data_IF_104612674407
#
_entry.id   IF_104612674407
#
_cell.length_a   1.000
_cell.length_b   1.000
_cell.length_c   1.000
_cell.angle_alpha   90.00
_cell.angle_beta   90.00
_cell.angle_gamma   90.00
#
_symmetry.space_group_name_H-M   'P 1'
#
loop_
_entity.id
_entity.type
_entity.pdbx_description
1 polymer ?
#
# COMPACT_ATOMS: atom_id res chain seq x y z
N UNK A 1 17.74 86.61 -15.85
CA UNK A 1 18.18 85.71 -15.80
C UNK A 1 17.28 84.46 -15.32
N UNK A 2 17.02 83.60 -15.78
CA UNK A 2 16.14 82.83 -16.09
C UNK A 2 16.75 81.56 -15.62
N UNK A 3 16.27 80.67 -14.64
CA UNK A 3 16.86 79.53 -14.33
C UNK A 3 15.90 78.51 -14.31
N UNK A 4 16.36 77.17 -14.96
CA UNK A 4 15.90 75.89 -15.77
C UNK A 4 15.08 75.10 -14.65
N UNK A 5 13.66 74.90 -15.23
CA UNK A 5 12.97 73.86 -13.57
C UNK A 5 13.40 72.53 -14.34
N UNK A 6 14.27 71.79 -13.55
CA UNK A 6 14.76 70.23 -13.57
C UNK A 6 13.28 68.76 -13.47
N UNK A 7 12.56 68.56 -14.67
CA UNK A 7 11.51 67.81 -14.47
C UNK A 7 12.64 66.52 -14.50
N UNK A 8 12.00 66.03 -12.76
CA UNK A 8 12.40 64.73 -12.29
C UNK A 8 10.92 63.85 -12.78
N UNK A 9 11.06 62.94 -14.32
CA UNK A 9 10.15 61.83 -14.42
C UNK A 9 10.63 60.59 -13.38
N UNK A 10 9.59 60.50 -12.41
CA UNK A 10 9.69 59.27 -11.57
C UNK A 10 9.05 58.06 -12.58
N UNK A 11 10.12 57.11 -12.66
CA UNK A 11 9.78 56.08 -13.56
C UNK A 11 8.85 55.01 -12.24
N UNK A 12 7.79 54.84 -12.16
CA UNK A 12 7.26 53.38 -11.72
C UNK A 12 7.39 52.44 -12.58
N UNK A 13 8.51 51.51 -11.61
CA UNK A 13 8.40 50.09 -11.96
C UNK A 13 7.19 49.45 -11.45
N UNK A 14 6.49 48.82 -12.04
CA UNK A 14 5.37 48.05 -12.17
C UNK A 14 5.63 46.57 -11.88
N UNK A 15 6.06 46.00 -10.77
CA UNK A 15 5.99 44.70 -10.16
C UNK A 15 4.61 43.76 -10.93
N UNK A 16 4.71 42.97 -11.61
CA UNK A 16 4.20 42.12 -11.86
C UNK A 16 4.01 40.82 -10.48
N UNK A 17 3.79 40.72 -10.34
CA UNK A 17 3.79 39.35 -9.27
C UNK A 17 2.70 38.54 -10.28
N UNK A 18 3.22 37.73 -10.63
CA UNK A 18 2.31 36.29 -11.41
C UNK A 18 2.00 35.74 -10.38
N UNK A 19 0.53 36.17 -9.35
CA UNK A 19 0.53 35.00 -9.05
C UNK A 19 0.37 33.84 -9.89
N UNK A 20 1.30 33.00 -9.76
CA UNK A 20 0.29 31.90 -10.02
C UNK A 20 -0.60 30.97 -9.22
N UNK A 21 -1.88 31.25 -10.05
CA UNK A 21 -3.43 30.44 -9.62
C UNK A 21 -2.72 28.73 -8.97
N UNK A 22 -2.94 28.98 -7.79
CA UNK A 22 -2.80 27.32 -6.94
C UNK A 22 -4.44 26.61 -8.13
N UNK A 23 -3.82 25.44 -8.33
CA UNK A 23 -5.08 24.57 -9.22
C UNK A 23 -6.20 24.68 -7.65
N UNK A 24 -7.12 24.54 -8.54
CA UNK A 24 -8.24 25.00 -7.49
C UNK A 24 -8.95 22.99 -7.48
N UNK A 25 -8.05 22.34 -7.65
CA UNK A 25 -8.53 20.86 -8.00
C UNK A 25 -7.52 19.93 -8.59
N UNK A 26 -7.49 19.21 -7.96
CA UNK A 26 -6.73 17.95 -8.27
C UNK A 26 -7.82 16.53 -8.19
N UNK A 27 -7.04 15.85 -9.64
CA UNK A 27 -8.12 14.19 -9.48
C UNK A 27 -7.32 13.91 -9.47
N UNK A 28 -7.74 12.54 -8.81
CA UNK A 28 -7.62 11.40 -8.35
C UNK A 28 -7.75 9.98 -8.79
N UNK A 29 -7.12 9.23 -9.60
CA UNK A 29 -7.62 7.63 -9.62
C UNK A 29 -7.34 6.54 -8.74
N UNK A 30 -8.21 6.27 -8.11
CA UNK A 30 -8.05 5.62 -6.60
C UNK A 30 -8.65 4.01 -6.60
N UNK A 31 -7.50 2.74 -6.64
CA UNK A 31 -8.37 1.51 -5.77
C UNK A 31 -8.58 1.10 -4.87
N UNK A 32 -8.59 2.71 -4.07
CA UNK A 32 -9.16 2.64 -2.78
C UNK A 32 -10.47 3.22 -3.21
N UNK A 33 -11.62 2.20 -2.24
CA UNK A 33 -12.66 2.30 -1.85
C UNK A 33 -13.22 4.03 -1.37
N UNK A 34 -14.36 4.64 -1.50
CA UNK A 34 -14.69 5.45 -0.87
C UNK A 34 -14.46 5.87 0.66
N UNK A 35 -14.91 5.32 1.08
CA UNK A 35 -15.02 5.23 3.07
C UNK A 35 -13.59 5.22 3.61
N UNK A 36 -12.83 4.93 2.41
CA UNK A 36 -11.48 4.72 3.20
C UNK A 36 -10.02 5.83 3.16
N UNK A 37 -11.02 6.51 2.11
CA UNK A 37 -9.47 7.93 1.19
C UNK A 37 -10.37 9.27 1.12
N UNK A 38 -11.73 9.08 1.28
CA UNK A 38 -12.52 10.51 1.37
C UNK A 38 -12.18 11.39 2.55
N UNK A 39 -12.56 10.64 3.42
CA UNK A 39 -11.83 11.46 5.07
C UNK A 39 -10.61 12.04 4.98
N UNK A 40 -9.69 11.67 4.07
CA UNK A 40 -7.61 12.29 3.67
C UNK A 40 -8.59 12.90 2.81
N UNK A 41 -9.00 13.11 1.90
CA UNK A 41 -9.29 14.13 0.92
C UNK A 41 -10.07 15.22 1.17
N UNK A 42 -11.24 14.61 2.01
CA UNK A 42 -11.78 16.26 2.70
C UNK A 42 -11.31 16.69 3.48
N UNK A 43 -10.07 16.19 4.81
CA UNK A 43 -9.36 16.77 5.36
C UNK A 43 -8.31 17.91 4.86
N UNK A 44 -7.99 17.61 3.44
CA UNK A 44 -6.97 18.53 2.69
C UNK A 44 -7.67 19.31 2.75
N UNK A 45 -9.12 19.65 1.70
CA UNK A 45 -9.84 20.51 1.06
C UNK A 45 -10.13 21.35 2.13
N UNK A 46 -10.51 21.10 3.14
CA UNK A 46 -10.88 21.54 4.49
C UNK A 46 -9.36 22.77 4.70
N UNK A 47 -8.67 21.84 4.71
CA UNK A 47 -7.24 22.84 5.53
C UNK A 47 -6.69 23.63 4.32
N UNK A 48 -6.90 23.85 3.10
CA UNK A 48 -6.22 24.16 1.71
C UNK A 48 -6.92 25.10 0.59
N UNK A 49 -8.18 24.45 0.70
CA UNK A 49 -9.58 25.09 -0.12
C UNK A 49 -9.28 24.30 -1.83
N UNK A 50 -8.62 23.62 -1.69
CA UNK A 50 -8.23 22.64 -3.09
C UNK A 50 -9.38 21.77 -2.81
N UNK A 51 -9.57 21.85 -3.79
CA UNK A 51 -10.78 20.27 -4.15
C UNK A 51 -10.56 18.83 -4.36
N UNK A 52 -10.59 18.10 -4.26
CA UNK A 52 -10.35 16.83 -4.80
C UNK A 52 -11.18 15.71 -5.38
N UNK A 53 -11.41 15.98 -6.77
CA UNK A 53 -12.12 14.82 -7.90
C UNK A 53 -11.22 13.72 -7.12
N UNK A 54 -12.33 12.73 -7.37
CA UNK A 54 -11.84 10.87 -7.24
C UNK A 54 -12.43 10.32 -7.94
N UNK A 55 -12.05 9.49 -8.72
CA UNK A 55 -12.56 8.13 -9.15
C UNK A 55 -12.57 6.73 -8.70
N UNK A 56 -13.00 6.03 -8.07
CA UNK A 56 -12.60 4.60 -7.58
C UNK A 56 -13.26 3.55 -8.76
N UNK A 57 -11.99 2.45 -8.62
CA UNK A 57 -12.33 1.44 -9.31
C UNK A 57 -11.25 0.37 -9.22
N UNK A 58 -10.99 -0.68 -9.74
CA UNK A 58 -10.14 -1.76 -9.96
C UNK A 58 -8.51 -1.36 -10.25
N UNK A 59 -7.74 -1.58 -9.79
CA UNK A 59 -5.90 -1.20 -10.26
C UNK A 59 -6.29 -1.07 -11.96
N UNK A 60 -6.13 -2.27 -12.36
CA UNK A 60 -6.02 -2.51 -13.36
C UNK A 60 -6.45 -2.01 -14.90
N UNK A 61 -7.69 -1.52 -14.80
CA UNK A 61 -8.42 -0.98 -14.86
C UNK A 61 -8.15 1.01 -15.34
N UNK A 62 -7.92 1.43 -14.04
CA UNK A 62 -7.47 2.73 -13.63
C UNK A 62 -5.51 2.79 -14.78
N UNK A 63 -5.30 1.97 -14.42
CA UNK A 63 -4.02 2.10 -15.34
C UNK A 63 -4.15 2.07 -16.76
N UNK A 64 -5.31 1.11 -17.00
CA UNK A 64 -5.22 1.09 -18.78
C UNK A 64 -6.30 2.78 -19.08
N UNK A 65 -6.91 3.10 -18.47
CA UNK A 65 -7.60 4.29 -18.96
C UNK A 65 -6.54 5.30 -18.57
N UNK A 66 -5.46 5.55 -17.95
CA UNK A 66 -4.55 6.69 -17.58
C UNK A 66 -3.92 6.31 -19.42
N UNK A 67 -3.28 4.91 -19.19
CA UNK A 67 -2.39 4.82 -20.78
C UNK A 67 -3.17 5.10 -21.40
N UNK A 68 -4.48 4.72 -21.94
CA UNK A 68 -5.29 5.16 -23.25
C UNK A 68 -5.80 6.80 -23.40
N UNK A 69 -5.86 7.32 -22.19
CA UNK A 69 -5.66 8.89 -22.01
C UNK A 69 -4.69 9.55 -22.71
N UNK A 70 -3.08 8.69 -22.58
CA UNK A 70 -2.21 9.49 -22.70
C UNK A 70 -1.86 10.50 -22.72
N UNK A 71 -2.09 11.89 -23.22
CA UNK A 71 -1.73 13.21 -23.15
C UNK A 71 -3.06 14.04 -22.85
N UNK A 72 -4.14 13.30 -22.73
CA UNK A 72 -5.37 13.76 -22.70
C UNK A 72 -5.99 13.53 -21.45
N UNK A 73 -5.13 12.69 -20.97
CA UNK A 73 -4.78 12.29 -19.18
C UNK A 73 -5.78 13.76 -18.12
N UNK A 74 -6.99 13.08 -17.46
CA UNK A 74 -7.66 13.78 -16.51
C UNK A 74 -6.83 13.65 -14.92
N UNK A 75 -6.89 12.69 -14.83
CA UNK A 75 -6.09 12.46 -13.63
C UNK A 75 -4.43 12.78 -13.45
N UNK A 76 -4.58 13.54 -12.07
CA UNK A 76 -3.16 14.03 -11.83
C UNK A 76 -2.53 12.84 -10.96
N UNK A 77 -3.09 11.93 -10.22
CA UNK A 77 -2.79 10.78 -9.32
C UNK A 77 -3.54 9.58 -9.72
N UNK A 78 -2.53 8.51 -9.47
CA UNK A 78 -3.17 7.24 -8.83
C UNK A 78 -2.56 6.63 -7.99
N UNK A 79 -3.72 6.64 -7.53
CA UNK A 79 -3.14 6.17 -5.83
C UNK A 79 -3.88 4.35 -5.95
N UNK A 80 -2.67 3.66 -5.63
CA UNK A 80 -3.12 1.87 -5.67
C UNK A 80 -2.95 1.47 -4.16
N UNK A 81 -3.23 -0.08 -4.39
CA UNK A 81 -2.53 -0.27 -3.40
C UNK A 81 -1.89 -1.54 -3.58
N UNK A 82 -0.94 -2.14 -2.52
CA UNK A 82 0.17 -2.90 -3.06
C UNK A 82 1.57 -2.30 -4.25
N UNK A 83 2.32 -2.26 -3.87
CA UNK A 83 3.80 -1.90 -4.52
C UNK A 83 4.56 -2.55 -5.33
N UNK A 84 3.25 -3.41 -6.03
CA UNK A 84 3.32 -4.62 -7.05
C UNK A 84 2.74 -3.93 -8.38
N UNK A 85 1.34 -2.88 -7.78
CA UNK A 85 0.51 -2.20 -8.97
C UNK A 85 1.43 -1.04 -9.07
N UNK A 86 2.32 -0.28 -8.38
CA UNK A 86 2.68 0.70 -8.70
C UNK A 86 3.63 0.56 -9.31
N UNK A 87 4.64 -0.39 -8.92
CA UNK A 87 5.71 -0.30 -10.27
C UNK A 87 4.96 -1.05 -11.70
N UNK A 88 4.10 -1.70 -11.57
CA UNK A 88 3.59 -2.24 -12.74
C UNK A 88 3.34 -0.71 -13.73
N UNK A 89 2.39 0.18 -12.61
CA UNK A 89 2.62 1.91 -13.44
C UNK A 89 3.42 2.20 -13.90
N UNK A 90 4.42 2.36 -13.14
CA UNK A 90 5.99 2.67 -13.42
C UNK A 90 6.47 2.07 -14.97
N UNK A 91 6.31 0.81 -15.41
CA UNK A 91 6.42 -0.03 -16.35
C UNK A 91 5.76 0.16 -17.20
N UNK A 92 4.85 0.51 -16.93
CA UNK A 92 3.46 1.27 -18.03
C UNK A 92 4.11 2.52 -18.58
N UNK A 93 5.03 2.88 -17.92
CA UNK A 93 5.46 4.57 -18.43
C UNK A 93 4.16 5.64 -18.61
N UNK A 94 2.95 5.32 -17.52
CA UNK A 94 1.89 6.06 -16.98
C UNK A 94 2.28 7.17 -15.92
N UNK A 95 3.29 6.95 -15.64
CA UNK A 95 4.02 7.69 -14.10
C UNK A 95 4.89 8.74 -14.54
N UNK A 96 4.96 9.73 -13.59
CA UNK A 96 6.35 10.84 -14.02
C UNK A 96 7.20 10.64 -12.51
N UNK A 97 8.60 10.88 -12.68
CA UNK A 97 8.95 11.25 -11.25
C UNK A 97 8.58 12.42 -10.80
N UNK A 98 9.03 12.84 -9.47
CA UNK A 98 8.84 13.82 -8.34
C UNK A 98 9.63 13.47 -7.58
N UNK A 99 10.19 14.80 -7.10
CA UNK A 99 11.27 14.76 -5.87
C UNK A 99 10.45 15.53 -5.13
N UNK A 100 10.75 15.60 -3.70
CA UNK A 100 10.07 16.00 -2.50
C UNK A 100 10.92 16.03 -1.22
N UNK A 101 12.00 16.79 -0.92
CA UNK A 101 12.59 16.95 0.67
C UNK A 101 11.50 16.50 1.95
N UNK A 102 9.94 16.99 1.87
CA UNK A 102 9.36 16.70 2.86
C UNK A 102 9.12 15.10 2.75
N UNK A 103 8.70 14.55 1.30
CA UNK A 103 8.42 13.23 1.16
C UNK A 103 9.81 12.44 1.65
N UNK A 104 10.73 13.17 1.25
CA UNK A 104 11.92 12.42 1.27
C UNK A 104 12.48 12.27 2.92
N UNK A 105 12.09 13.29 3.58
CA UNK A 105 12.04 12.98 5.15
C UNK A 105 10.75 12.00 6.32
N UNK A 106 10.00 12.46 5.69
CA UNK A 106 8.36 11.70 5.93
C UNK A 106 8.58 10.15 5.86
N UNK A 107 9.15 9.51 4.84
CA UNK A 107 8.54 8.41 3.93
C UNK A 107 10.26 7.30 3.74
N UNK A 108 10.70 6.87 4.62
CA UNK A 108 11.35 5.55 4.37
C UNK A 108 11.66 4.80 3.24
N UNK A 109 12.99 5.18 2.64
CA UNK A 109 13.51 4.57 1.07
C UNK A 109 12.83 3.52 0.87
N UNK A 110 13.10 2.20 1.72
CA UNK A 110 12.32 1.18 0.94
C UNK A 110 11.01 1.25 0.96
N UNK A 111 10.00 2.09 1.12
CA UNK A 111 8.88 2.53 1.06
C UNK A 111 8.46 3.72 -0.27
N UNK A 112 9.30 3.71 -1.44
CA UNK A 112 9.49 4.67 -2.34
C UNK A 112 9.87 4.02 -3.42
N UNK A 113 9.38 4.26 -4.77
CA UNK A 113 10.13 3.77 -6.14
C UNK A 113 11.53 4.67 -5.79
N UNK A 114 12.63 3.85 -6.51
CA UNK A 114 13.84 4.12 -6.70
C UNK A 114 14.03 5.01 -7.71
N UNK A 115 13.06 4.89 -9.06
CA UNK A 115 12.85 6.10 -10.05
C UNK A 115 12.17 7.49 -9.68
N UNK A 116 11.77 7.36 -8.02
CA UNK A 116 10.98 8.68 -7.89
C UNK A 116 9.52 8.84 -8.62
N UNK A 117 9.17 8.05 -9.22
CA UNK A 117 7.47 7.95 -9.60
C UNK A 117 6.51 7.78 -8.34
N UNK A 118 6.44 6.93 -7.61
CA UNK A 118 5.92 6.89 -6.46
C UNK A 118 6.33 6.42 -5.09
N UNK A 119 5.63 7.16 -3.79
CA UNK A 119 5.76 7.06 -2.50
C UNK A 119 4.87 6.49 -1.92
N UNK A 120 5.11 5.12 -0.68
CA UNK A 120 4.03 5.02 -0.05
C UNK A 120 3.60 5.82 0.96
N UNK A 121 1.80 5.65 1.24
CA UNK A 121 1.08 6.28 2.20
C UNK A 121 0.91 5.37 3.52
N UNK A 122 0.37 4.71 3.42
CA UNK A 122 0.55 3.36 4.76
C UNK A 122 0.30 2.09 3.99
N UNK A 123 1.35 0.78 5.57
CA UNK A 123 1.59 -0.40 5.42
C UNK A 123 0.75 -1.06 5.71
N UNK A 124 0.67 -2.37 5.49
CA UNK A 124 -0.08 -3.44 5.76
C UNK A 124 0.90 -4.47 6.18
N UNK A 125 1.37 -5.48 7.27
CA UNK A 125 1.53 -7.03 7.25
C UNK A 125 0.70 -7.89 6.65
N UNK A 126 1.08 -8.59 5.63
CA UNK A 126 0.68 -10.14 5.36
C UNK A 126 1.54 -11.08 5.91
N UNK A 127 0.32 -11.36 7.59
CA UNK A 127 0.31 -12.06 8.61
C UNK A 127 -0.07 -13.24 8.53
N UNK A 128 0.35 -14.29 9.71
CA UNK A 128 -0.52 -15.34 10.05
C UNK A 128 -1.56 -15.27 11.18
N UNK A 129 -2.58 -15.61 10.40
CA UNK A 129 -3.96 -15.44 11.58
C UNK A 129 -4.24 -17.08 12.24
N UNK A 130 -4.38 -17.28 13.04
CA UNK A 130 -4.71 -18.75 14.22
C UNK A 130 -5.54 -18.46 14.57
N UNK A 131 -6.72 -19.63 14.85
CA UNK A 131 -7.36 -20.39 16.38
C UNK A 131 -6.66 -19.82 17.53
N UNK A 132 -6.88 -19.32 18.37
CA UNK A 132 -6.47 -19.11 19.66
C UNK A 132 -7.15 -20.84 20.39
N UNK A 133 -7.65 -21.48 19.69
CA UNK A 133 -8.37 -22.49 20.64
C UNK A 133 -7.93 -23.76 20.36
N UNK A 134 -6.95 -24.01 18.99
CA UNK A 134 -6.44 -25.03 18.29
C UNK A 134 -5.51 -25.09 18.23
N UNK A 135 -4.82 -23.55 18.38
CA UNK A 135 -3.19 -23.51 17.81
C UNK A 135 -2.89 -22.38 18.98
N UNK A 136 -1.65 -23.00 19.75
CA UNK A 136 -0.82 -22.32 20.78
C UNK A 136 0.37 -21.65 19.56
N UNK A 137 0.83 -20.20 20.22
CA UNK A 137 1.51 -19.68 19.64
C UNK A 137 2.85 -20.42 19.48
N UNK A 138 3.50 -21.46 20.42
CA UNK A 138 4.83 -21.75 20.39
C UNK A 138 4.59 -22.72 19.23
N UNK A 139 3.95 -23.07 18.33
CA UNK A 139 3.52 -24.06 17.55
C UNK A 139 3.76 -23.24 15.97
N UNK A 140 3.88 -22.15 16.18
CA UNK A 140 4.20 -21.14 15.08
C UNK A 140 5.25 -20.32 14.85
N UNK A 141 5.99 -20.40 13.68
CA UNK A 141 7.21 -19.22 13.83
C UNK A 141 7.34 -18.25 12.51
N UNK A 142 7.63 -19.30 11.34
CA UNK A 142 7.80 -18.70 9.64
C UNK A 142 6.95 -19.43 9.02
N UNK A 143 6.77 -17.83 7.75
CA UNK A 143 5.90 -18.57 6.77
C UNK A 143 6.40 -19.69 6.14
N UNK A 144 7.08 -20.23 6.24
CA UNK A 144 8.03 -21.26 5.50
C UNK A 144 7.56 -23.11 6.71
N UNK A 145 7.52 -22.38 7.54
CA UNK A 145 7.26 -23.51 8.38
C UNK A 145 5.51 -24.13 8.19
N UNK A 146 5.07 -23.33 7.83
CA UNK A 146 3.71 -23.94 7.27
C UNK A 146 3.30 -24.57 6.09
N UNK A 147 4.58 -24.53 5.77
CA UNK A 147 4.55 -26.23 4.39
C UNK A 147 5.28 -27.10 5.34
N UNK A 148 5.21 -27.44 6.37
CA UNK A 148 5.83 -28.56 7.98
C UNK A 148 4.28 -29.11 7.32
N UNK A 149 4.74 -30.72 7.53
CA UNK A 149 3.47 -32.17 7.60
C UNK A 149 2.60 -32.00 9.01
N UNK A 150 3.01 -30.85 9.45
CA UNK A 150 2.37 -30.75 11.45
C UNK A 150 1.07 -29.84 11.23
N UNK A 151 1.06 -29.31 9.58
CA UNK A 151 -0.12 -28.25 9.45
C UNK A 151 -1.17 -29.05 8.36
N UNK A 152 -0.94 -30.04 7.81
CA UNK A 152 -1.83 -30.94 7.04
C UNK A 152 -3.22 -31.09 7.22
N UNK A 153 -3.90 -30.30 6.26
CA UNK A 153 -5.22 -30.26 6.73
C UNK A 153 -5.56 -28.95 7.58
N UNK A 154 -4.58 -28.60 8.11
CA UNK A 154 -5.32 -27.38 8.92
C UNK A 154 -4.62 -25.84 8.54
N UNK A 155 -4.45 -25.94 7.14
CA UNK A 155 -3.85 -24.34 6.57
C UNK A 155 -5.33 -23.67 5.60
N UNK A 156 -5.56 -22.72 5.96
CA UNK A 156 -6.12 -22.31 4.90
C UNK A 156 -6.00 -21.22 4.52
N UNK A 157 -5.97 -20.65 2.40
CA UNK A 157 -5.20 -19.98 2.13
C UNK A 157 -6.29 -18.63 0.97
N UNK A 158 -6.14 -17.98 1.14
CA UNK A 158 -6.67 -17.01 -0.69
C UNK A 158 -6.20 -17.86 -1.72
N UNK A 159 -6.78 -17.20 -2.31
CA UNK A 159 -6.58 -17.28 -4.21
C UNK A 159 -5.11 -16.75 -4.72
N UNK A 160 -4.49 -17.45 -4.88
CA UNK A 160 -3.20 -17.15 -5.82
C UNK A 160 -3.32 -15.65 -6.65
N UNK A 161 -4.65 -15.11 -7.17
CA UNK A 161 -4.82 -14.41 -8.13
C UNK A 161 -4.55 -13.31 -8.00
N UNK A 162 -4.78 -13.14 -6.39
CA UNK A 162 -4.84 -11.32 -5.75
C UNK A 162 -3.44 -11.13 -5.43
N UNK A 163 -2.42 -9.92 -5.87
CA UNK A 163 -1.18 -9.59 -5.82
C UNK A 163 -1.01 -9.58 -4.19
N UNK A 164 -2.14 -10.01 -3.39
CA UNK A 164 -0.73 -9.67 -2.11
C UNK A 164 -0.39 -11.14 -1.89
N UNK A 165 -0.93 -11.96 -2.09
CA UNK A 165 -0.30 -13.39 -2.40
C UNK A 165 1.38 -13.55 -3.46
N UNK A 166 1.11 -12.83 -4.57
CA UNK A 166 2.19 -12.89 -5.60
C UNK A 166 3.30 -11.74 -4.84
N UNK A 167 2.90 -10.46 -3.97
CA UNK A 167 4.36 -9.98 -3.20
C UNK A 167 4.71 -10.97 -2.60
N UNK A 168 4.11 -11.41 -1.73
CA UNK A 168 4.65 -12.19 -0.52
C UNK A 168 5.58 -13.52 -1.22
N UNK A 169 5.05 -14.02 -2.71
CA UNK A 169 5.75 -14.87 -3.08
C UNK A 169 7.26 -14.68 -3.91
N UNK A 170 6.77 -13.61 -4.28
CA UNK A 170 7.72 -12.37 -4.65
C UNK A 170 9.06 -11.98 -3.59
N UNK A 171 8.81 -11.75 -2.66
CA UNK A 171 9.43 -11.51 -1.71
C UNK A 171 10.52 -12.89 -1.05
N UNK A 172 9.77 -14.21 -1.27
CA UNK A 172 10.28 -15.53 -0.74
C UNK A 172 11.08 -15.29 -1.96
N UNK A 173 10.55 -15.32 -3.56
CA UNK A 173 11.56 -15.87 -4.53
C UNK A 173 13.20 -15.01 -4.19
N UNK A 174 13.10 -13.28 -3.48
CA UNK A 174 14.03 -12.96 -3.68
C UNK A 174 15.14 -13.38 -2.25
N UNK A 175 14.46 -13.94 -1.02
CA UNK A 175 15.27 -14.52 -0.19
C UNK A 175 15.85 -15.74 -0.08
N UNK A 176 14.76 -16.44 -0.76
CA UNK A 176 15.10 -18.21 -0.62
C UNK A 176 15.82 -18.70 -1.95
N UNK A 177 15.23 -17.53 -3.13
CA UNK A 177 15.56 -18.38 -4.62
C UNK A 177 14.10 -19.34 -5.09
N UNK A 178 14.55 -19.72 -6.20
CA UNK A 178 13.27 -20.13 -6.95
C UNK A 178 12.78 -21.37 -6.40
N UNK A 179 13.78 -22.37 -6.44
CA UNK A 179 13.58 -23.73 -6.13
C UNK A 179 12.98 -23.97 -4.23
N UNK A 180 14.03 -23.12 -3.27
CA UNK A 180 13.17 -23.30 -2.31
C UNK A 180 11.61 -22.97 -2.41
N UNK A 181 11.72 -21.63 -3.04
CA UNK A 181 10.19 -20.55 -2.67
C UNK A 181 9.34 -22.11 -3.64
N UNK A 182 9.51 -22.58 -4.98
CA UNK A 182 8.68 -23.12 -5.09
C UNK A 182 8.39 -24.61 -4.45
N UNK A 183 9.19 -25.29 -3.45
CA UNK A 183 8.93 -26.38 -2.39
C UNK A 183 8.16 -25.76 -1.52
N UNK A 184 8.20 -25.01 -0.93
CA UNK A 184 7.24 -24.61 0.44
C UNK A 184 5.87 -24.36 -0.02
N UNK A 185 5.87 -23.43 -1.21
CA UNK A 185 4.02 -23.21 -1.77
C UNK A 185 3.80 -24.48 -2.10
N UNK A 186 4.38 -25.24 -2.14
CA UNK A 186 3.67 -26.89 -2.43
C UNK A 186 3.87 -27.26 -1.14
N UNK A 187 4.39 -27.52 -0.27
CA UNK A 187 4.01 -27.72 1.13
C UNK A 187 2.69 -27.02 1.21
N UNK A 188 2.46 -25.45 1.13
CA UNK A 188 1.31 -25.31 1.75
C UNK A 188 -0.19 -25.58 0.67
N UNK A 189 0.11 -25.74 -0.59
CA UNK A 189 -0.79 -26.21 -1.14
C UNK A 189 -0.98 -28.35 -0.51
N UNK A 190 -0.35 -28.49 -0.24
CA UNK A 190 -0.41 -29.91 0.21
C UNK A 190 -1.19 -29.87 1.97
N UNK A 191 -0.93 -28.88 2.39
CA UNK A 191 -1.41 -28.61 3.54
C UNK A 191 -2.93 -27.77 3.80
N UNK A 192 -3.41 -27.30 2.16
CA UNK A 192 -4.61 -26.97 2.70
C UNK A 192 -5.94 -27.80 3.00
N UNK A 193 -6.42 -27.27 3.95
CA UNK A 193 -7.84 -28.03 4.16
C UNK A 193 -9.16 -27.89 3.75
N UNK A 194 -8.77 -26.95 2.66
CA UNK A 194 -10.01 -26.57 1.73
C UNK A 194 -9.14 -26.28 0.51
N UNK A 195 -10.06 -25.74 -0.57
CA UNK A 195 -10.16 -25.05 -2.18
C UNK A 195 -9.91 -23.63 -1.23
N UNK A 196 -8.96 -22.84 -2.15
CA UNK A 196 -8.70 -21.59 -1.70
C UNK A 196 -9.86 -20.41 -1.88
N UNK A 197 -9.63 -19.68 -0.70
CA UNK A 197 -10.80 -18.81 -0.37
C UNK A 197 -10.64 -17.69 -1.76
N UNK A 198 -12.00 -16.69 -1.61
CA UNK A 198 -12.10 -15.63 -2.78
C UNK A 198 -11.28 -14.31 -2.13
N UNK A 199 -11.75 -14.24 -0.45
CA UNK A 199 -10.86 -13.05 0.17
C UNK A 199 -10.46 -13.12 1.37
N UNK A 200 -9.76 -12.42 2.14
CA UNK A 200 -9.23 -12.62 3.46
C UNK A 200 -10.16 -12.68 4.61
N UNK A 201 -11.56 -12.52 4.52
CA UNK A 201 -12.76 -11.91 5.73
C UNK A 201 -12.76 -13.59 5.94
N UNK A 202 -12.99 -14.33 4.27
CA UNK A 202 -13.31 -15.81 4.20
C UNK A 202 -12.80 -16.88 5.30
N UNK A 203 -10.91 -16.37 4.81
CA UNK A 203 -9.86 -17.12 4.79
C UNK A 203 -10.08 -17.04 6.95
N UNK A 204 -10.60 -15.64 7.43
CA UNK A 204 -10.54 -15.45 9.13
C UNK A 204 -12.16 -16.20 9.45
N UNK A 205 -12.95 -16.15 8.65
CA UNK A 205 -14.10 -16.92 9.09
C UNK A 205 -14.34 -18.40 9.01
N UNK A 206 -13.14 -18.78 8.10
CA UNK A 206 -13.13 -19.90 8.16
C UNK A 206 -12.22 -20.85 9.27
N UNK A 207 -11.61 -19.84 9.88
CA UNK A 207 -10.61 -20.00 10.98
C UNK A 207 -11.29 -20.08 12.25
N UNK A 208 -12.18 -19.27 12.25
CA UNK A 208 -13.33 -19.07 13.06
C UNK A 208 -14.14 -20.01 13.62
N UNK A 209 -14.35 -20.64 11.85
CA UNK A 209 -15.58 -22.05 12.25
C UNK A 209 -14.80 -23.50 12.10
N UNK A 210 -13.80 -23.30 12.30
CA UNK A 210 -13.00 -24.74 12.75
C UNK A 210 -12.45 -25.32 11.19
N UNK A 211 -13.04 -24.52 9.97
CA UNK A 211 -12.22 -25.61 9.16
C UNK A 211 -10.90 -25.82 8.56
N UNK A 212 -10.25 -24.74 9.09
CA UNK A 212 -8.80 -24.47 9.05
C UNK A 212 -7.92 -23.79 10.23
N UNK A 213 -7.49 -24.19 11.03
CA UNK A 213 -6.61 -23.65 12.26
C UNK A 213 -5.61 -22.35 11.92
N UNK A 214 -5.21 -22.58 10.70
CA UNK A 214 -4.18 -21.09 10.65
C UNK A 214 -4.90 -20.58 9.19
N UNK A 215 -4.10 -19.32 9.04
CA UNK A 215 -3.91 -18.61 7.21
C UNK A 215 -3.46 -17.55 7.25
N UNK A 216 -3.07 -17.33 6.15
CA UNK A 216 -2.01 -15.69 5.81
C UNK A 216 -3.31 -14.96 5.06
N UNK A 217 -3.23 -13.85 6.02
CA UNK A 217 -4.32 -12.74 5.59
C UNK A 217 -3.38 -11.32 5.71
N UNK A 218 -4.09 -10.64 5.36
CA UNK A 218 -3.62 -8.76 5.31
C UNK A 218 -3.90 -8.31 6.86
N UNK A 219 -3.16 -7.67 7.71
CA UNK A 219 -3.39 -7.17 9.34
C UNK A 219 -5.34 -6.48 8.80
N UNK A 220 -5.39 -5.54 8.24
CA UNK A 220 -6.50 -5.00 8.36
C UNK A 220 -7.67 -5.87 8.36
N UNK A 221 -7.76 -6.84 7.58
CA UNK A 221 -9.09 -7.66 7.33
C UNK A 221 -9.11 -8.19 8.77
N UNK A 222 -8.59 -8.49 9.65
CA UNK A 222 -8.81 -8.99 11.12
C UNK A 222 -9.02 -7.72 12.00
N UNK A 223 -8.72 -6.60 11.78
CA UNK A 223 -8.93 -5.26 12.52
C UNK A 223 -10.74 -5.15 12.14
N UNK A 224 -10.72 -4.65 10.92
CA UNK A 224 -12.43 -4.83 10.85
C UNK A 224 -13.39 -6.14 11.25
N UNK A 225 -13.02 -7.55 10.40
CA UNK A 225 -13.60 -8.33 11.51
C UNK A 225 -13.56 -8.40 13.04
N UNK A 226 -12.34 -8.06 13.75
CA UNK A 226 -12.22 -7.80 14.73
C UNK A 226 -13.25 -7.15 15.54
N UNK A 227 -13.03 -5.93 14.81
CA UNK A 227 -14.08 -4.80 15.39
C UNK A 227 -15.72 -4.93 15.57
N UNK A 228 -16.20 -6.01 14.19
CA UNK A 228 -17.35 -6.28 14.42
C UNK A 228 -17.85 -7.35 15.49
N UNK A 229 -16.60 -8.30 15.44
CA UNK A 229 -17.21 -9.77 16.21
C UNK A 229 -16.02 -9.72 17.38
N UNK A 230 -15.70 -8.98 18.37
CA UNK A 230 -14.75 -8.58 19.52
C UNK A 230 -14.38 -10.38 20.21
N UNK A 231 -15.48 -10.74 20.27
CA UNK A 231 -15.33 -12.45 20.62
C UNK A 231 -14.79 -13.31 19.72
N UNK A 232 -14.06 -13.11 18.33
CA UNK A 232 -13.47 -13.64 17.66
C UNK A 232 -12.10 -14.58 17.93
N UNK A 233 -12.36 -16.23 18.20
CA UNK A 233 -11.13 -16.52 18.73
C UNK A 233 -10.04 -16.70 17.55
N UNK A 234 -9.45 -15.96 17.19
CA UNK A 234 -8.47 -15.79 16.02
C UNK A 234 -7.80 -14.57 16.31
N UNK A 235 -6.46 -14.79 16.14
CA UNK A 235 -5.19 -13.51 16.26
C UNK A 235 -4.49 -13.57 15.44
N UNK A 236 -3.64 -12.95 15.26
CA UNK A 236 -2.40 -12.61 14.49
C UNK A 236 -1.36 -13.03 14.92
N UNK A 237 -0.30 -13.53 14.17
CA UNK A 237 0.87 -14.13 15.06
C UNK A 237 2.02 -13.44 13.65
N UNK A 238 3.52 -12.75 14.28
CA UNK A 238 3.87 -12.17 13.48
C UNK A 238 5.22 -13.35 13.10
N UNK A 239 5.20 -13.38 11.80
CA UNK A 239 5.89 -14.67 11.08
C UNK A 239 8.01 -14.26 11.33
N UNK A 240 8.49 -14.97 10.84
CA UNK A 240 10.03 -14.41 10.81
C UNK A 240 10.53 -13.65 11.71
N UNK A 241 10.50 -13.68 12.95
CA UNK A 241 10.37 -12.45 13.90
C UNK A 241 11.98 -12.48 14.20
N UNK A 242 12.70 -14.05 14.03
CA UNK A 242 14.29 -14.16 14.43
C UNK A 242 14.70 -14.15 13.16
N UNK A 243 14.55 -13.76 12.27
CA UNK A 243 15.41 -13.65 10.86
C UNK A 243 14.93 -12.39 10.37
N UNK A 244 14.49 -12.76 8.58
CA UNK A 244 14.05 -11.34 8.51
C UNK A 244 12.59 -9.95 8.31
N UNK A 245 12.07 -10.67 9.42
CA UNK A 245 10.73 -9.91 9.49
C UNK A 245 9.49 -10.55 9.04
N UNK A 246 8.42 -10.01 9.36
CA UNK A 246 7.18 -10.15 8.65
C UNK A 246 7.13 -9.18 7.02
N UNK A 247 6.31 -9.88 6.63
CA UNK A 247 6.17 -9.22 4.83
C UNK A 247 5.47 -7.64 4.96
N UNK A 248 5.93 -7.11 4.98
CA UNK A 248 5.07 -5.68 5.21
C UNK A 248 5.33 -4.78 3.33
N UNK A 249 3.95 -4.23 3.04
CA UNK A 249 3.80 -3.71 1.78
C UNK A 249 2.74 -2.74 1.79
N UNK A 250 2.53 -1.72 1.30
CA UNK A 250 2.09 -0.37 1.15
C UNK A 250 1.08 -0.30 0.05
N UNK A 251 -0.30 1.09 0.80
CA UNK A 251 -1.29 1.56 -0.40
C UNK A 251 -0.27 3.07 -1.01
N UNK A 252 -0.13 3.16 -1.70
CA UNK A 252 1.12 4.42 -2.38
C UNK A 252 -0.04 5.41 -3.63
N UNK A 253 1.07 5.81 -3.73
CA UNK A 253 0.53 7.25 -4.91
C UNK A 253 1.43 7.29 -5.82
N UNK A 254 1.85 7.98 -7.11
CA UNK A 254 2.27 8.58 -8.01
C UNK A 254 1.07 9.18 -8.82
N UNK A 255 2.68 10.35 -9.07
CA UNK A 255 2.33 11.56 -10.29
C UNK A 255 2.13 10.62 -11.86
N UNK A 256 1.11 11.07 -12.13
CA UNK A 256 0.15 10.73 -13.85
C UNK A 256 1.62 11.45 -14.87
N UNK A 257 1.91 10.60 -15.99
CA UNK A 257 2.69 11.30 -16.53
C UNK A 257 2.19 12.45 -17.36
N UNK A 258 0.97 12.79 -17.28
CA UNK A 258 0.68 13.95 -18.36
C UNK A 258 -0.75 14.49 -17.49
N UNK A 259 -0.27 14.78 -15.84
CA UNK A 259 -0.52 15.30 -15.01
C UNK A 259 -1.02 16.84 -14.67
N UNK A 260 -2.88 16.98 -15.16
CA UNK A 260 -3.00 18.37 -15.74
C UNK A 260 -2.56 19.65 -14.71
N UNK A 261 -2.20 18.99 -13.20
CA UNK A 261 -2.16 20.06 -12.20
C UNK A 261 -0.90 19.64 -10.87
N UNK A 262 0.59 19.54 -11.83
CA UNK A 262 1.27 18.49 -11.42
C UNK A 262 1.94 18.88 -10.04
N UNK A 263 2.00 20.33 -9.88
CA UNK A 263 2.30 21.09 -8.41
C UNK A 263 1.24 20.80 -7.46
N UNK A 264 0.23 21.13 -7.40
CA UNK A 264 -1.26 21.21 -6.52
C UNK A 264 -1.58 19.66 -6.28
N UNK A 265 -1.07 18.48 -7.25
CA UNK A 265 -0.99 16.96 -7.06
C UNK A 265 0.19 16.29 -5.96
N UNK A 266 1.26 17.26 -6.31
CA UNK A 266 2.36 17.25 -5.80
C UNK A 266 2.56 17.52 -4.22
N UNK A 267 1.83 19.24 -3.72
CA UNK A 267 1.76 19.76 -2.93
C UNK A 267 0.33 18.32 -1.87
N UNK A 268 -0.29 17.78 -2.65
CA UNK A 268 -1.09 16.64 -1.77
C UNK A 268 -0.59 15.67 -1.70
N UNK A 269 0.40 15.22 -2.40
CA UNK A 269 1.14 14.09 -1.71
C UNK A 269 1.87 14.47 -0.86
N UNK A 270 2.63 15.60 -0.75
CA UNK A 270 3.72 16.06 0.41
C UNK A 270 2.92 15.76 1.81
N UNK A 271 1.14 16.52 1.74
CA UNK A 271 0.69 16.83 3.22
C UNK A 271 0.48 15.10 3.30
N UNK A 272 -0.28 14.39 2.14
CA UNK A 272 -0.13 12.91 3.03
C UNK A 272 0.27 12.43 3.50
N UNK A 273 1.95 12.42 3.35
CA UNK A 273 3.10 11.82 3.94
C UNK A 273 3.40 12.45 5.30
N UNK A 274 2.12 13.84 5.67
CA UNK A 274 2.81 14.88 7.05
C UNK A 274 2.10 14.02 7.98
N UNK A 275 2.28 14.03 9.61
CA UNK A 275 2.10 13.58 10.27
C UNK A 275 0.33 13.47 10.65
N UNK A 276 0.15 14.66 10.37
CA UNK A 276 -1.78 14.95 10.41
C UNK A 276 -2.14 14.22 9.55
N UNK A 277 -2.06 13.56 8.18
CA UNK A 277 -2.54 12.83 7.12
C UNK A 277 -2.50 11.66 7.61
N UNK A 278 -1.10 11.04 8.24
CA UNK A 278 -0.98 9.69 8.17
C UNK A 278 -1.71 9.17 9.24
N UNK A 279 -2.11 10.47 10.42
CA UNK A 279 -2.91 10.07 11.62
C UNK A 279 -4.23 9.54 10.90
N UNK A 280 -5.05 9.80 10.27
CA UNK A 280 -6.43 10.64 9.39
C UNK A 280 -5.70 8.76 9.34
N UNK A 281 -5.27 8.49 8.23
CA UNK A 281 -5.14 7.10 7.31
C UNK A 281 -5.09 5.76 8.37
N UNK A 282 -4.42 6.59 9.56
CA UNK A 282 -4.38 4.93 10.29
C UNK A 282 -5.49 4.55 11.04
N UNK A 283 -6.18 5.53 11.92
CA UNK A 283 -7.42 5.53 12.06
C UNK A 283 -8.69 5.27 11.62
N UNK A 284 -8.72 5.69 10.20
CA UNK A 284 -9.50 4.97 9.35
C UNK A 284 -9.42 3.51 8.71
N UNK A 285 -8.06 3.63 8.62
CA UNK A 285 -7.83 2.19 7.67
C UNK A 285 -7.49 0.97 8.50
N UNK A 286 -7.07 1.44 9.66
CA UNK A 286 -6.45 0.04 10.59
C UNK A 286 -5.08 -0.13 9.55
N UNK A 287 -4.38 0.33 9.29
CA UNK A 287 -3.46 0.46 9.14
C UNK A 287 -1.93 1.09 9.42
N UNK A 288 -0.79 0.65 9.24
CA UNK A 288 0.18 1.41 10.02
C UNK A 288 0.92 2.43 8.80
N UNK A 289 1.02 3.96 9.84
CA UNK A 289 1.18 4.52 8.69
C UNK A 289 2.83 4.43 8.27
N UNK A 290 3.03 4.86 7.13
CA UNK A 290 4.56 5.04 6.56
C UNK A 290 5.03 5.80 6.89
N UNK A 291 4.82 6.63 7.83
CA UNK A 291 5.47 7.94 8.30
C UNK A 291 5.64 7.30 9.60
N UNK A 292 7.52 6.77 10.10
CA UNK A 292 7.94 6.50 11.26
C UNK A 292 7.46 7.12 12.54
N UNK A 293 7.65 8.33 12.42
CA UNK A 293 7.09 9.40 13.57
C UNK A 293 5.75 9.60 13.83
N UNK A 294 4.92 8.48 13.13
CA UNK A 294 3.51 8.49 13.26
C UNK A 294 3.15 7.29 14.10
N UNK A 295 2.76 7.29 15.06
CA UNK A 295 2.16 5.60 15.91
C UNK A 295 0.93 5.30 14.85
N UNK A 296 0.65 4.29 15.12
CA UNK A 296 -0.79 3.24 14.61
C UNK A 296 -1.75 3.75 15.48
N UNK A 297 -2.98 3.04 15.40
CA UNK A 297 -4.50 3.78 16.05
C UNK A 297 -3.84 2.90 17.48
N UNK A 298 -4.38 3.00 18.41
CA UNK A 298 -4.67 1.78 19.62
C UNK A 298 -4.90 0.17 19.25
N UNK A 299 -6.03 0.63 18.10
CA UNK A 299 -6.52 -1.08 17.99
C UNK A 299 -5.32 -1.41 16.97
N UNK A 300 -4.39 -0.88 16.29
CA UNK A 300 -3.31 -1.22 15.31
C UNK A 300 -2.52 -1.85 16.63
N UNK A 301 -2.17 -0.98 17.27
CA UNK A 301 -0.90 -1.25 18.40
C UNK A 301 -1.40 -2.02 18.99
N UNK A 302 -2.53 -2.62 19.60
CA UNK A 302 -2.69 -3.33 20.37
C UNK A 302 -2.55 -4.88 20.13
N UNK A 303 -2.41 -5.13 18.90
CA UNK A 303 -1.84 -6.33 17.36
C UNK A 303 -0.63 -6.87 18.22
N UNK A 304 0.00 -6.15 18.75
CA UNK A 304 1.69 -6.18 19.65
C UNK A 304 2.43 -5.76 18.28
N UNK A 305 4.04 -5.45 18.93
CA UNK A 305 4.97 -5.12 17.97
C UNK A 305 5.56 -5.87 16.94
N UNK A 306 6.09 -5.93 15.90
CA UNK A 306 6.67 -7.02 14.68
C UNK A 306 8.06 -5.94 14.10
N UNK A 307 8.76 -7.12 13.59
CA UNK A 307 9.76 -6.47 12.78
C UNK A 307 9.45 -6.95 11.63
N UNK A 308 9.53 -5.76 10.90
CA UNK A 308 9.24 -5.44 9.19
C UNK A 308 10.30 -6.08 8.24
N UNK A 309 9.84 -6.46 7.57
CA UNK A 309 10.98 -7.20 6.52
C UNK A 309 11.52 -5.74 5.50
N UNK A 310 12.73 -5.33 5.89
CA UNK A 310 13.38 -4.71 5.33
C UNK A 310 13.64 -4.60 3.39
N UNK A 311 13.37 -5.85 2.69
CA UNK A 311 13.31 -5.56 1.28
C UNK A 311 12.45 -4.41 0.81
N UNK A 312 13.03 -3.72 -0.43
CA UNK A 312 12.43 -3.00 -1.22
C UNK A 312 11.01 -2.97 -1.53
N UNK A 313 9.72 -2.88 -1.07
CA UNK A 313 8.73 -2.67 -1.27
C UNK A 313 8.50 -3.33 -3.09
N UNK A 314 9.36 -2.66 -3.98
CA UNK A 314 9.30 -2.79 -5.48
C UNK A 314 9.81 -4.31 -5.94
N UNK A 315 10.49 -5.01 -4.72
CA UNK A 315 10.57 -6.54 -5.33
C UNK A 315 9.64 -6.90 -5.69
N UNK A 316 8.65 -6.53 -4.84
CA UNK A 316 7.04 -7.20 -5.13
C UNK A 316 6.30 -7.35 -6.95
N UNK A 317 6.85 -5.97 -7.02
CA UNK A 317 6.60 -5.84 -8.41
C UNK A 317 7.96 -6.80 -9.93
N UNK A 318 9.13 -6.35 -9.28
CA UNK A 318 9.99 -7.40 -10.23
C UNK A 318 10.03 -8.53 -10.65
N UNK A 319 9.75 -8.85 -9.30
CA UNK A 319 9.45 -10.69 -9.15
C UNK A 319 8.12 -11.15 -10.02
N UNK A 320 6.77 -10.21 -9.68
CA UNK A 320 5.69 -10.35 -9.71
C UNK A 320 5.59 -11.33 -10.86
N UNK A 321 5.71 -11.47 -12.12
CA UNK A 321 5.72 -12.31 -13.09
C UNK A 321 6.28 -14.43 -12.66
N UNK A 322 7.57 -14.02 -11.92
CA UNK A 322 7.81 -14.99 -11.53
C UNK A 322 6.76 -15.70 -10.38
N UNK A 323 6.78 -14.95 -9.79
CA UNK A 323 5.68 -15.43 -8.77
C UNK A 323 4.39 -16.23 -9.36
N UNK A 324 3.80 -15.20 -10.13
CA UNK A 324 2.62 -15.54 -10.66
C UNK A 324 2.82 -17.66 -11.17
N UNK A 325 3.79 -17.63 -12.04
CA UNK A 325 4.00 -18.66 -12.71
C UNK A 325 4.57 -19.73 -11.94
N UNK A 326 4.94 -19.31 -10.89
CA UNK A 326 5.32 -20.36 -9.45
C UNK A 326 4.34 -21.11 -8.85
N UNK A 327 3.32 -19.62 -8.75
CA UNK A 327 2.25 -20.54 -7.56
C UNK A 327 1.06 -21.15 -8.64
N UNK A 328 0.95 -21.13 -9.77
CA UNK A 328 0.54 -22.07 -10.74
C UNK A 328 1.12 -23.21 -11.19
N UNK A 329 2.26 -23.58 -11.25
CA UNK A 329 3.53 -24.70 -10.97
C UNK A 329 3.34 -25.48 -9.40
N UNK A 330 2.92 -24.53 -8.35
CA UNK A 330 2.67 -25.45 -7.02
C UNK A 330 1.35 -26.04 -7.09
N UNK A 331 0.38 -25.53 -7.91
CA UNK A 331 -1.26 -25.95 -8.05
C UNK A 331 -1.78 -25.00 -7.30
N UNK A 332 -1.36 -23.13 -6.38
CA UNK A 332 -2.07 -22.52 -5.92
C UNK A 332 -2.80 -21.61 -6.78
N UNK A 333 -4.29 -22.16 -6.91
CA UNK A 333 -5.10 -21.41 -8.18
C UNK A 333 -5.71 -20.12 -6.87
#
# INVERSE_FOLDING_TARGET
MLAPKRLLTALALTVFASSVSAADEVVVYSSRIDELIKPVFDAYTAKTGVKIKFITDKEAPLMQRIKAEGQNATADLLLTVDAGNLWQAEQMGILQPFTSEVIDKNIPPQYRSSSHEWTGLSLRARTIAYSTDRVKPEELSTYEALADKNWEGRLCLRTAKKVYNQSLTATMIEVHGAEKTEKILKGWVNNLSTDVFSDNVAVLEAINAGQCDVGIVNTYYYGRLHKQKPELPVKLFWPNQADRGVHVNLSGIGLTKHAPHPEAAKALVEWMTTPEAQKIFADVNQEFPANPAVAPSEEVAAWGKFVADTLPVEVAGKRQAEAIRMMDRAGWN
#
